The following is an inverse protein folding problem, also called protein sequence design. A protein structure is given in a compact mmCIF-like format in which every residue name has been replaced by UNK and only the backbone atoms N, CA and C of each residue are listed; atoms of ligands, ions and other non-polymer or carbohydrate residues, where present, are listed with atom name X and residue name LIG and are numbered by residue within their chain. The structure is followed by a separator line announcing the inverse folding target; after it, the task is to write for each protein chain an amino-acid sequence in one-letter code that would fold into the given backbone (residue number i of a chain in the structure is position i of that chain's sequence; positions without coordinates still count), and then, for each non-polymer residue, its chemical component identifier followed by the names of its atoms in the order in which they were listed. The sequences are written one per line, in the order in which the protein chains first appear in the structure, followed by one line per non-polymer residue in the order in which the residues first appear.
data_IF_490100420411
#
_entry.id   IF_490100420411
#
_cell.length_a   1.000
_cell.length_b   1.000
_cell.length_c   1.000
_cell.angle_alpha   90.00
_cell.angle_beta   90.00
_cell.angle_gamma   90.00
#
_symmetry.space_group_name_H-M   'P 1'
#
loop_
_entity.id
_entity.type
_entity.pdbx_description
1 polymer ?
#
# COMPACT_ATOMS: atom_id res chain seq x y z
N UNK A 1 0.52 9.40 -17.57
CA UNK A 1 -0.47 9.22 -18.65
C UNK A 1 -1.79 9.36 -17.43
N UNK A 2 -1.96 8.32 -16.39
CA UNK A 2 -3.00 8.69 -15.24
C UNK A 2 -3.67 10.31 -15.39
N UNK A 3 -2.43 10.90 -14.81
CA UNK A 3 -2.87 12.54 -15.16
C UNK A 3 -3.30 12.92 -15.90
N UNK A 4 -3.10 12.50 -17.04
CA UNK A 4 -3.37 13.58 -18.40
C UNK A 4 -4.87 12.88 -18.60
N UNK A 5 -5.44 11.85 -18.18
CA UNK A 5 -7.03 11.47 -18.63
C UNK A 5 -7.35 12.21 -17.28
N UNK A 6 -7.14 12.67 -15.54
CA UNK A 6 -7.71 13.09 -15.18
C UNK A 6 -7.76 14.87 -15.53
N UNK A 7 -6.85 15.04 -16.26
CA UNK A 7 -7.07 16.54 -16.80
C UNK A 7 -8.29 16.51 -17.79
N UNK A 8 -7.99 15.86 -18.73
CA UNK A 8 -8.87 16.18 -20.19
C UNK A 8 -10.52 15.18 -19.77
N UNK A 9 -10.36 14.53 -18.65
CA UNK A 9 -11.47 13.44 -18.93
C UNK A 9 -11.22 12.17 -20.04
N UNK A 10 -12.05 11.29 -19.16
CA UNK A 10 -12.28 10.20 -20.17
C UNK A 10 -12.61 10.33 -21.73
N UNK A 11 -13.30 11.11 -21.83
CA UNK A 11 -13.47 11.54 -23.33
C UNK A 11 -12.38 12.20 -24.05
N UNK A 12 -11.59 13.24 -22.90
CA UNK A 12 -10.82 14.46 -23.97
C UNK A 12 -9.87 12.92 -24.18
N UNK A 13 -9.01 12.05 -23.29
CA UNK A 13 -8.49 11.19 -23.44
C UNK A 13 -8.40 9.75 -24.87
N UNK A 14 -9.37 9.28 -24.72
CA UNK A 14 -9.69 8.85 -26.23
C UNK A 14 -10.21 9.63 -27.36
N UNK A 15 -10.33 11.13 -27.18
CA UNK A 15 -9.76 11.73 -28.46
C UNK A 15 -8.50 11.87 -28.71
N UNK A 16 -7.50 12.45 -27.74
CA UNK A 16 -6.32 12.19 -27.65
C UNK A 16 -5.64 10.99 -28.54
N UNK A 17 -6.12 9.71 -27.60
CA UNK A 17 -5.57 8.65 -28.21
C UNK A 17 -5.77 7.98 -29.71
N UNK A 18 -6.89 8.71 -30.34
CA UNK A 18 -7.30 8.25 -31.57
C UNK A 18 -6.23 9.67 -32.43
N UNK A 19 -6.14 10.27 -32.07
CA UNK A 19 -5.68 11.36 -32.95
C UNK A 19 -4.22 11.00 -32.95
N UNK A 20 -3.57 10.68 -32.09
CA UNK A 20 -2.09 10.19 -31.44
C UNK A 20 -2.09 8.90 -32.65
N UNK A 21 -3.08 8.01 -32.53
CA UNK A 21 -2.98 6.61 -33.32
C UNK A 21 -2.97 6.97 -35.15
N UNK A 22 -3.92 7.97 -35.53
CA UNK A 22 -4.42 8.67 -36.37
C UNK A 22 -2.77 9.55 -37.66
N UNK A 23 -1.74 9.89 -36.58
CA UNK A 23 -0.84 10.74 -36.87
C UNK A 23 0.11 9.26 -36.84
N UNK A 24 0.72 8.66 -35.64
CA UNK A 24 1.43 8.13 -35.82
C UNK A 24 1.83 6.74 -35.80
N UNK A 25 0.30 6.10 -36.36
CA UNK A 25 0.67 4.37 -36.77
C UNK A 25 1.43 3.94 -37.44
N UNK A 26 2.18 2.72 -37.05
CA UNK A 26 3.64 2.30 -37.98
C UNK A 26 5.48 2.98 -37.61
N UNK A 27 4.70 4.11 -36.72
CA UNK A 27 5.53 5.42 -36.59
C UNK A 27 6.78 4.79 -35.12
N UNK A 28 8.13 5.29 -35.04
CA UNK A 28 8.83 5.14 -33.60
C UNK A 28 8.34 7.32 -33.02
N UNK A 29 7.85 7.23 -32.39
CA UNK A 29 7.72 8.07 -31.82
C UNK A 29 7.85 8.69 -30.45
N UNK A 30 7.84 9.90 -29.61
CA UNK A 30 8.72 10.85 -28.86
C UNK A 30 7.49 10.94 -27.58
N UNK A 31 8.07 11.33 -26.22
CA UNK A 31 6.85 11.42 -25.38
C UNK A 31 6.38 12.76 -25.84
N UNK A 32 6.73 13.53 -26.54
CA UNK A 32 6.18 14.79 -26.42
C UNK A 32 5.00 14.77 -28.11
N UNK A 33 5.35 13.70 -29.19
CA UNK A 33 3.91 12.97 -30.00
C UNK A 33 2.79 12.78 -29.32
N UNK A 34 2.76 12.04 -27.94
CA UNK A 34 1.44 11.92 -27.17
C UNK A 34 1.16 12.51 -26.49
N UNK A 35 1.69 13.73 -26.08
CA UNK A 35 1.19 14.94 -25.30
C UNK A 35 0.32 15.91 -26.02
N UNK A 36 1.34 15.84 -27.03
CA UNK A 36 0.94 17.21 -28.34
C UNK A 36 -0.49 16.17 -28.98
N UNK A 37 -0.61 15.25 -29.05
CA UNK A 37 -1.77 14.44 -29.60
C UNK A 37 -3.34 14.63 -28.31
N UNK A 38 -2.41 15.01 -27.65
CA UNK A 38 -3.54 14.68 -26.38
C UNK A 38 -4.23 16.56 -25.90
N UNK A 39 -3.18 17.51 -26.64
CA UNK A 39 -3.17 18.64 -26.52
C UNK A 39 -4.08 19.12 -27.49
N UNK A 40 -3.93 19.04 -28.83
CA UNK A 40 -4.60 19.24 -29.75
C UNK A 40 -5.73 18.56 -29.57
N UNK A 41 -6.61 17.40 -29.26
CA UNK A 41 -7.65 17.09 -29.54
C UNK A 41 -7.97 17.26 -28.16
N UNK A 42 -7.74 18.31 -27.30
CA UNK A 42 -8.26 18.92 -25.97
C UNK A 42 -8.17 20.43 -25.57
N UNK A 43 -8.33 21.57 -26.92
CA UNK A 43 -8.09 22.76 -27.40
C UNK A 43 -8.03 23.53 -25.96
N UNK A 44 -8.79 23.34 -24.95
CA UNK A 44 -9.27 24.17 -23.64
C UNK A 44 -8.71 23.87 -22.61
N UNK A 45 -7.15 22.51 -22.80
CA UNK A 45 -6.58 22.28 -21.84
C UNK A 45 -4.90 22.49 -22.35
N UNK A 46 -4.41 23.50 -21.56
CA UNK A 46 -3.01 23.57 -21.72
C UNK A 46 -1.68 22.72 -21.10
N UNK A 47 -1.49 21.54 -21.64
CA UNK A 47 -0.36 21.02 -21.29
C UNK A 47 0.94 20.94 -21.26
N UNK A 48 1.36 22.47 -21.67
CA UNK A 48 3.25 22.72 -22.07
C UNK A 48 3.55 22.39 -20.73
N UNK A 49 2.94 22.97 -19.80
CA UNK A 49 3.78 22.82 -17.80
C UNK A 49 3.69 21.42 -17.83
N UNK A 50 2.72 20.84 -17.96
CA UNK A 50 2.92 19.53 -17.64
C UNK A 50 4.00 18.81 -18.61
N UNK A 51 3.86 18.83 -19.68
CA UNK A 51 5.39 18.45 -20.25
C UNK A 51 6.34 18.48 -20.23
N UNK A 52 6.84 20.22 -19.66
CA UNK A 52 8.00 21.02 -19.66
C UNK A 52 8.30 20.07 -17.73
N UNK A 53 7.90 19.74 -17.45
CA UNK A 53 7.99 19.07 -15.81
C UNK A 53 7.58 18.11 -15.63
N UNK A 54 6.77 17.16 -16.12
CA UNK A 54 6.81 15.61 -15.58
C UNK A 54 7.21 14.80 -16.51
N UNK A 55 7.68 15.40 -17.54
CA UNK A 55 8.84 14.38 -18.36
C UNK A 55 10.24 14.75 -18.43
N UNK A 56 10.21 15.78 -17.75
CA UNK A 56 12.11 16.24 -17.34
C UNK A 56 12.79 16.63 -15.78
N UNK A 57 11.81 16.75 -15.27
CA UNK A 57 11.90 16.94 -13.61
C UNK A 57 11.99 15.97 -12.46
N UNK A 58 12.86 15.35 -12.70
CA UNK A 58 12.97 14.44 -11.59
C UNK A 58 12.88 14.83 -9.95
N UNK A 59 12.52 13.80 -9.08
CA UNK A 59 12.00 14.04 -7.94
C UNK A 59 10.55 13.83 -7.23
N UNK A 60 10.44 13.29 -6.39
CA UNK A 60 8.52 13.60 -5.94
C UNK A 60 8.66 15.15 -5.46
N UNK A 61 7.36 15.34 -5.85
CA UNK A 61 7.09 16.54 -5.70
C UNK A 61 6.14 16.48 -3.94
N UNK A 62 6.09 17.88 -3.49
CA UNK A 62 5.59 17.59 -2.14
C UNK A 62 4.83 18.33 -2.24
N UNK A 63 3.25 18.25 -1.47
CA UNK A 63 2.55 19.73 -1.67
C UNK A 63 1.85 19.80 -0.04
N UNK A 64 2.33 21.04 0.43
CA UNK A 64 1.99 21.71 1.79
C UNK A 64 0.19 22.10 1.81
N UNK A 65 -0.85 21.17 2.53
CA UNK A 65 -1.90 22.21 2.23
C UNK A 65 -1.97 22.34 4.14
N UNK A 66 -3.32 24.01 3.69
CA UNK A 66 -3.60 24.44 5.40
C UNK A 66 -5.08 24.67 4.23
N UNK A 67 -6.06 24.71 5.34
CA UNK A 67 -7.31 24.63 5.70
C UNK A 67 -8.06 26.08 6.60
N UNK A 68 -8.89 26.80 6.31
CA UNK A 68 -9.73 27.40 6.44
C UNK A 68 -11.13 27.13 6.57
N UNK A 69 -12.06 27.42 7.81
CA UNK A 69 -13.17 27.48 7.15
C UNK A 69 -13.89 28.56 8.02
N UNK A 70 -14.71 29.55 7.23
CA UNK A 70 -15.45 30.58 7.70
C UNK A 70 -16.82 30.16 7.77
N UNK A 71 -17.07 29.73 9.26
CA UNK A 71 -18.75 30.19 9.81
C UNK A 71 -19.66 30.49 8.87
N UNK A 72 -19.74 31.86 9.10
CA UNK A 72 -20.58 33.21 8.48
C UNK A 72 -20.45 33.74 7.24
N UNK A 73 -19.30 33.14 6.62
CA UNK A 73 -19.05 33.33 5.30
C UNK A 73 -20.10 31.87 4.44
N UNK A 74 -19.86 30.84 5.11
CA UNK A 74 -20.09 29.47 4.42
C UNK A 74 -19.21 28.93 3.44
N UNK A 75 -17.82 29.57 3.97
CA UNK A 75 -16.32 29.32 3.15
C UNK A 75 -15.44 28.56 3.39
N UNK A 76 -14.92 27.86 2.68
CA UNK A 76 -14.04 26.86 2.83
C UNK A 76 -12.76 27.21 2.03
N UNK A 77 -11.19 27.75 2.71
CA UNK A 77 -10.33 27.79 1.94
C UNK A 77 -9.16 26.92 1.82
N UNK A 78 -8.84 26.14 0.87
CA UNK A 78 -7.42 25.36 0.82
C UNK A 78 -6.10 26.21 0.24
N UNK A 79 -5.24 26.60 0.99
CA UNK A 79 -4.35 27.18 0.71
C UNK A 79 -3.27 26.35 0.23
N UNK A 80 -2.47 26.00 -0.62
CA UNK A 80 -1.24 24.88 -0.88
C UNK A 80 -0.30 25.36 -1.55
N UNK A 81 0.69 25.09 -0.93
CA UNK A 81 2.32 25.35 -1.42
C UNK A 81 2.95 23.92 -1.63
N UNK A 82 3.71 24.10 -3.24
CA UNK A 82 4.26 22.68 -4.01
C UNK A 82 5.23 22.90 -4.10
N UNK A 83 6.77 21.94 -3.86
CA UNK A 83 7.95 22.39 -3.87
C UNK A 83 8.74 20.75 -4.38
N UNK A 84 9.58 20.60 -4.79
CA UNK A 84 10.58 19.78 -5.17
C UNK A 84 11.67 19.52 -4.10
N UNK A 85 12.54 18.58 -3.82
CA UNK A 85 13.73 18.57 -3.50
C UNK A 85 15.06 18.52 -4.57
N UNK A 86 15.76 19.24 -4.52
CA UNK A 86 17.07 19.00 -5.52
C UNK A 86 17.44 17.42 -5.91
N UNK A 87 17.62 17.34 -6.94
CA UNK A 87 17.98 15.70 -7.45
C UNK A 87 19.39 15.85 -8.09
N UNK A 88 20.40 14.78 -7.75
CA UNK A 88 21.52 14.54 -9.03
C UNK A 88 20.98 15.05 -10.19
N UNK A 89 22.19 16.33 -10.32
CA UNK A 89 22.46 16.75 -11.87
C UNK A 89 21.31 17.79 -11.95
N UNK A 90 20.12 17.76 -11.15
CA UNK A 90 18.82 18.49 -11.27
C UNK A 90 18.63 19.43 -10.35
N UNK A 91 19.68 20.68 -9.72
CA UNK A 91 19.55 21.50 -8.43
C UNK A 91 18.38 22.18 -8.67
N UNK A 92 18.08 22.80 -9.48
CA UNK A 92 16.70 23.82 -9.51
C UNK A 92 15.59 23.49 -10.16
N UNK A 93 14.18 23.18 -9.45
CA UNK A 93 12.78 22.77 -9.87
C UNK A 93 11.87 24.12 -10.10
N UNK A 94 11.33 23.60 -10.92
CA UNK A 94 9.97 24.62 -11.15
C UNK A 94 9.12 23.85 -10.82
N UNK A 95 7.60 24.60 -10.61
CA UNK A 95 6.31 24.06 -10.10
C UNK A 95 5.99 23.49 -11.43
N UNK A 96 5.43 21.91 -10.37
CA UNK A 96 4.55 20.90 -11.46
C UNK A 96 2.93 21.75 -11.86
N UNK A 97 2.91 20.99 -12.99
CA UNK A 97 1.18 20.82 -13.35
C UNK A 97 0.51 20.06 -12.79
N UNK A 98 0.31 20.24 -11.73
CA UNK A 98 -0.49 18.96 -10.37
C UNK A 98 -1.94 18.65 -10.69
N UNK A 99 -2.65 17.58 -11.06
CA UNK A 99 -3.72 17.34 -10.85
C UNK A 99 -4.31 16.79 -9.53
N UNK A 100 -4.79 17.97 -8.70
CA UNK A 100 -5.34 17.22 -7.55
C UNK A 100 -6.46 17.09 -7.63
N UNK A 101 -7.09 15.99 -7.45
CA UNK A 101 -8.70 15.55 -7.07
C UNK A 101 -9.40 15.48 -5.64
N UNK A 102 -10.19 16.06 -5.40
CA UNK A 102 -10.39 16.04 -4.05
C UNK A 102 -12.04 16.12 -3.62
N UNK A 103 -12.41 16.03 -2.74
CA UNK A 103 -13.92 16.25 -2.26
C UNK A 103 -13.51 16.71 -0.98
N UNK A 104 -15.16 17.35 -0.13
CA UNK A 104 -15.20 17.66 0.92
C UNK A 104 -16.53 16.81 1.56
N UNK A 105 -16.15 16.69 2.73
CA UNK A 105 -17.50 15.90 3.65
C UNK A 105 -17.88 16.73 4.74
N UNK A 106 -19.11 16.54 4.95
CA UNK A 106 -19.56 17.33 6.22
C UNK A 106 -19.56 16.93 7.38
N UNK A 107 -18.40 17.27 8.77
CA UNK A 107 -18.06 16.91 9.49
C UNK A 107 -19.53 16.01 10.20
N UNK A 108 -20.79 16.45 10.61
CA UNK A 108 -22.05 16.73 11.54
C UNK A 108 -22.82 15.42 10.33
N UNK A 109 -23.41 16.02 8.89
CA UNK A 109 -23.67 15.34 7.83
C UNK A 109 -23.57 13.92 7.36
N UNK A 110 -22.39 13.80 7.43
CA UNK A 110 -21.23 12.88 6.50
C UNK A 110 -21.82 12.45 5.37
N UNK A 111 -21.96 13.46 4.99
CA UNK A 111 -22.45 13.67 3.33
C UNK A 111 -21.47 14.25 2.22
N UNK A 112 -21.08 14.50 1.28
CA UNK A 112 -20.63 15.59 0.45
C UNK A 112 -21.26 16.70 0.46
N UNK A 113 -20.47 17.62 0.59
CA UNK A 113 -20.43 19.15 0.48
C UNK A 113 -20.40 19.67 -0.97
N UNK A 114 -20.96 20.69 -1.41
CA UNK A 114 -21.15 21.30 -2.33
C UNK A 114 -19.50 21.60 -2.80
N UNK A 115 -19.21 21.41 -3.78
CA UNK A 115 -17.86 21.96 -4.66
C UNK A 115 -17.34 23.05 -5.61
N UNK A 116 -18.37 24.22 -5.11
CA UNK A 116 -18.31 25.16 -5.76
C UNK A 116 -17.53 26.41 -5.60
N UNK A 117 -16.39 26.44 -6.53
CA UNK A 117 -15.25 26.93 -6.60
C UNK A 117 -15.64 28.47 -7.19
N UNK A 118 -15.08 29.58 -6.53
CA UNK A 118 -15.01 31.10 -6.84
C UNK A 118 -14.59 31.43 -8.29
N UNK A 119 -13.80 30.73 -9.16
CA UNK A 119 -13.41 31.43 -10.42
C UNK A 119 -13.81 30.22 -11.20
N UNK A 120 -14.65 29.09 -11.16
CA UNK A 120 -14.96 27.88 -12.34
C UNK A 120 -13.96 27.57 -12.93
N UNK A 121 -12.79 27.56 -12.38
CA UNK A 121 -11.47 27.00 -13.19
C UNK A 121 -11.30 25.60 -13.08
N UNK A 122 -11.70 25.05 -12.60
CA UNK A 122 -11.86 23.72 -12.14
C UNK A 122 -13.21 22.53 -12.42
N UNK A 123 -12.67 21.37 -13.05
CA UNK A 123 -13.78 20.39 -13.42
C UNK A 123 -14.25 19.45 -12.43
N UNK A 124 -15.50 19.31 -12.16
CA UNK A 124 -16.56 18.74 -11.21
C UNK A 124 -16.97 17.40 -11.67
N UNK A 125 -17.02 16.42 -10.79
CA UNK A 125 -17.60 15.43 -11.21
C UNK A 125 -17.90 14.48 -10.09
N UNK A 126 -19.68 14.21 -10.22
CA UNK A 126 -20.17 13.77 -9.42
C UNK A 126 -19.39 14.87 -7.59
N UNK A 127 -18.97 13.86 -6.97
CA UNK A 127 -18.51 14.38 -5.47
C UNK A 127 -17.16 15.15 -5.38
N UNK A 128 -16.66 15.53 -6.64
CA UNK A 128 -14.80 15.44 -6.44
C UNK A 128 -15.01 16.36 -7.53
N UNK A 129 -13.28 17.54 -7.21
CA UNK A 129 -13.15 18.62 -8.04
C UNK A 129 -12.02 18.13 -8.46
N UNK A 130 -11.08 18.66 -9.83
CA UNK A 130 -10.02 18.40 -9.87
C UNK A 130 -9.30 20.01 -10.13
N UNK A 131 -8.52 20.12 -9.04
CA UNK A 131 -8.01 21.62 -8.88
C UNK A 131 -6.48 21.14 -9.50
N UNK A 132 -5.76 22.12 -10.48
CA UNK A 132 -4.74 22.65 -10.94
C UNK A 132 -3.73 23.28 -10.70
N UNK A 133 -2.63 22.62 -9.74
CA UNK A 133 -2.33 23.42 -9.16
C UNK A 133 -0.50 23.44 -9.78
N UNK A 134 -0.59 24.71 -10.01
CA UNK A 134 0.52 25.06 -10.97
C UNK A 134 1.53 26.09 -10.72
N UNK A 135 1.38 26.59 -9.51
CA UNK A 135 1.84 28.00 -9.25
C UNK A 135 2.63 27.22 -7.60
N UNK A 136 3.78 27.70 -7.49
CA UNK A 136 4.64 27.18 -6.20
C UNK A 136 3.51 27.47 -4.70
N UNK A 137 2.66 28.59 -4.86
CA UNK A 137 1.32 28.82 -3.90
C UNK A 137 0.35 29.05 -4.42
N UNK A 138 -1.26 28.70 -4.11
CA UNK A 138 -2.14 28.76 -5.03
C UNK A 138 -3.31 28.56 -3.78
N UNK A 139 -4.45 29.45 -3.81
CA UNK A 139 -5.44 29.65 -2.61
C UNK A 139 -6.92 28.90 -3.62
N UNK A 140 -7.83 27.93 -3.36
CA UNK A 140 -8.96 28.13 -3.53
C UNK A 140 -9.93 27.66 -2.43
N UNK A 141 -11.16 28.77 -3.10
CA UNK A 141 -11.92 29.19 -2.14
C UNK A 141 -13.67 28.30 -2.38
N UNK A 142 -13.89 27.71 -1.61
CA UNK A 142 -15.26 27.17 -1.76
C UNK A 142 -15.97 27.97 -1.18
N UNK A 143 -17.50 28.10 -1.92
CA UNK A 143 -18.54 28.79 -1.48
C UNK A 143 -19.98 27.87 -1.04
N UNK A 144 -20.75 28.30 -0.57
CA UNK A 144 -21.90 27.56 -0.10
C UNK A 144 -21.67 26.46 0.85
N UNK A 145 -20.27 25.99 1.42
CA UNK A 145 -19.93 25.44 2.49
C UNK A 145 -20.75 25.62 3.66
N UNK A 146 -21.82 24.80 3.95
CA UNK A 146 -22.70 25.19 5.33
C UNK A 146 -22.17 24.79 6.39
N UNK A 147 -21.78 23.79 6.36
CA UNK A 147 -20.87 23.08 7.57
C UNK A 147 -19.48 22.66 7.55
N UNK A 148 -18.56 22.57 8.59
CA UNK A 148 -17.12 22.45 8.39
C UNK A 148 -17.17 20.84 7.73
N UNK A 149 -15.80 21.02 6.56
CA UNK A 149 -15.59 19.92 5.86
C UNK A 149 -14.65 19.34 6.54
N UNK A 150 -14.44 17.81 6.29
CA UNK A 150 -13.76 17.04 6.41
C UNK A 150 -13.05 17.31 4.68
N UNK A 151 -11.62 17.51 4.18
CA UNK A 151 -11.02 17.49 3.31
C UNK A 151 -10.58 15.98 2.65
N UNK A 152 -11.16 15.27 1.86
CA UNK A 152 -10.94 14.12 1.34
C UNK A 152 -9.78 14.65 -0.10
N UNK A 153 -8.42 14.38 0.48
CA UNK A 153 -7.12 14.71 -0.30
C UNK A 153 -6.89 14.02 -1.29
N UNK A 154 -6.44 14.51 -2.61
CA UNK A 154 -5.98 13.56 -3.72
C UNK A 154 -6.16 12.61 -3.66
N UNK A 155 -7.77 12.16 -4.07
CA UNK A 155 -8.28 11.03 -4.58
C UNK A 155 -8.20 10.18 -5.64
N UNK A 156 -8.25 8.73 -5.77
CA UNK A 156 -6.93 8.31 -6.37
C UNK A 156 -6.06 8.25 -6.87
N UNK A 157 -5.45 8.83 -5.95
CA UNK A 157 -3.74 9.18 -6.22
C UNK A 157 -3.73 10.21 -7.32
N UNK A 158 -4.56 10.63 -7.75
CA UNK A 158 -4.62 11.85 -8.58
C UNK A 158 -2.96 12.29 -9.41
N UNK A 159 -2.26 12.96 -8.81
CA UNK A 159 -0.68 12.86 -8.92
C UNK A 159 0.26 12.12 -7.85
N UNK A 160 1.39 11.71 -8.44
CA UNK A 160 2.43 11.15 -7.61
C UNK A 160 3.08 12.09 -6.82
N UNK A 161 2.59 12.69 -6.04
CA UNK A 161 3.09 13.60 -4.76
C UNK A 161 2.90 13.07 -3.80
N UNK A 162 3.97 13.87 -2.61
CA UNK A 162 3.53 13.46 -1.13
C UNK A 162 2.62 14.57 -1.03
N UNK A 163 1.86 14.57 0.41
CA UNK A 163 0.64 15.63 0.57
C UNK A 163 1.15 15.66 2.14
N UNK A 164 1.34 16.45 2.59
CA UNK A 164 1.10 17.56 4.23
C UNK A 164 -0.08 17.69 4.38
N UNK A 165 -0.72 17.39 5.59
CA UNK A 165 -2.21 18.59 5.86
C UNK A 165 -2.09 18.60 7.12
N UNK A 166 -1.66 19.76 7.94
CA UNK A 166 -1.71 20.03 9.45
C UNK A 166 -2.94 19.64 9.96
N UNK A 167 -3.44 20.81 9.39
CA UNK A 167 -5.12 20.96 10.58
C UNK A 167 -5.82 19.33 10.24
N UNK A 168 -5.35 18.38 9.54
CA UNK A 168 -6.19 17.31 9.57
C UNK A 168 -5.50 16.03 10.24
N UNK A 169 -6.53 15.58 11.37
CA UNK A 169 -6.32 15.32 12.72
C UNK A 169 -6.58 13.81 12.48
N UNK A 170 -6.13 12.93 13.34
CA UNK A 170 -6.22 11.19 13.54
C UNK A 170 -8.17 11.31 13.73
N UNK A 171 -8.56 11.45 14.61
CA UNK A 171 -10.78 11.98 14.19
C UNK A 171 -11.40 12.05 13.10
N UNK A 172 -10.25 13.09 12.60
CA UNK A 172 -10.58 13.20 10.94
C UNK A 172 -9.98 12.06 9.95
N UNK A 173 -9.28 11.60 10.10
CA UNK A 173 -8.72 10.57 9.37
C UNK A 173 -9.49 9.14 9.83
N UNK A 174 -9.88 8.99 11.05
CA UNK A 174 -10.94 7.75 11.85
C UNK A 174 -12.67 7.94 10.68
N UNK A 175 -12.81 9.67 10.90
CA UNK A 175 -13.78 9.74 10.05
C UNK A 175 -13.82 9.28 8.90
N UNK A 176 -13.14 10.13 7.92
CA UNK A 176 -12.46 9.73 6.50
C UNK A 176 -12.39 8.36 6.38
N UNK A 177 -11.71 7.09 7.18
CA UNK A 177 -12.16 5.69 6.75
C UNK A 177 -13.51 5.16 7.16
N UNK A 178 -14.27 5.65 7.75
CA UNK A 178 -16.01 5.00 8.31
C UNK A 178 -16.56 6.22 6.93
N UNK A 179 -16.44 7.17 6.82
CA UNK A 179 -17.25 7.81 5.74
C UNK A 179 -17.00 8.51 4.35
N UNK A 180 -16.03 8.06 3.98
CA UNK A 180 -15.84 8.83 2.86
C UNK A 180 -16.23 8.22 1.79
N UNK A 181 -16.93 8.92 0.90
CA UNK A 181 -17.70 8.27 -0.88
C UNK A 181 -16.39 7.71 -1.62
N UNK A 182 -15.33 8.49 -1.47
CA UNK A 182 -14.17 7.43 -2.15
C UNK A 182 -13.38 6.52 -1.84
N UNK A 183 -13.07 4.98 -2.31
CA UNK A 183 -13.12 3.84 -1.66
C UNK A 183 -11.12 3.65 -1.40
N UNK A 184 -10.89 4.71 -2.29
CA UNK A 184 -9.68 4.37 -2.13
C UNK A 184 -8.59 5.77 -1.22
N UNK A 185 -9.44 6.88 -0.74
CA UNK A 185 -9.15 7.41 0.38
C UNK A 185 -9.46 6.88 1.42
N UNK A 186 -10.81 6.17 1.74
CA UNK A 186 -11.17 5.30 2.83
C UNK A 186 -10.37 4.51 3.27
N UNK A 187 -9.68 3.78 2.14
CA UNK A 187 -8.23 2.79 2.43
C UNK A 187 -6.99 3.52 2.75
N UNK A 188 -6.62 4.95 2.08
CA UNK A 188 -5.28 5.70 2.40
C UNK A 188 -5.57 6.28 3.98
N UNK A 189 -6.92 6.55 4.38
CA UNK A 189 -7.03 7.05 5.53
C UNK A 189 -7.21 6.40 6.76
N UNK A 190 -7.49 5.02 6.46
CA UNK A 190 -6.95 3.86 7.85
C UNK A 190 -5.18 3.83 7.29
N UNK A 191 -4.72 3.38 6.39
CA UNK A 191 -2.95 3.29 6.60
C UNK A 191 -2.88 4.95 6.88
N UNK A 192 -2.77 5.89 6.66
CA UNK A 192 -2.56 7.03 7.21
C UNK A 192 -2.44 7.11 8.64
N UNK A 193 -3.39 7.00 9.32
CA UNK A 193 -3.93 6.36 10.66
C UNK A 193 -2.76 5.53 11.30
N UNK A 194 -3.13 4.34 10.45
CA UNK A 194 -1.99 3.19 10.83
C UNK A 194 -0.25 3.45 10.96
N UNK A 195 -0.10 3.93 9.68
CA UNK A 195 1.44 4.24 9.68
C UNK A 195 1.70 5.74 11.06
N UNK A 196 0.92 6.58 10.72
CA UNK A 196 1.19 7.48 12.31
C UNK A 196 1.07 6.81 13.56
N UNK A 197 0.89 5.80 14.16
CA UNK A 197 0.26 5.10 15.28
C UNK A 197 1.73 4.37 15.21
N UNK A 198 2.20 3.34 13.99
CA UNK A 198 3.11 2.86 14.18
C UNK A 198 4.67 3.19 14.00
N UNK A 199 4.53 4.70 13.39
CA UNK A 199 5.89 5.00 13.52
C UNK A 199 6.07 5.40 15.02
N UNK A 200 5.36 6.58 15.13
CA UNK A 200 5.43 6.85 17.07
C UNK A 200 5.57 5.83 17.66
N UNK A 201 5.27 4.71 17.96
CA UNK A 201 5.47 3.41 18.53
C UNK A 201 6.54 2.93 18.30
N UNK A 202 7.68 2.93 17.07
CA UNK A 202 8.64 2.15 16.71
C UNK A 202 9.75 3.53 16.89
N UNK A 203 9.35 4.88 17.75
CA UNK A 203 10.07 5.93 17.85
C UNK A 203 10.34 5.84 19.22
N UNK A 204 9.03 5.67 20.41
CA UNK A 204 9.15 5.35 21.78
C UNK A 204 8.87 4.19 22.04
N UNK A 205 10.05 3.36 21.97
CA UNK A 205 9.67 1.97 22.47
C UNK A 205 8.42 1.21 22.63
N UNK A 206 7.88 1.35 21.93
CA UNK A 206 6.96 0.44 21.33
C UNK A 206 5.69 1.42 22.25
N UNK A 207 5.63 2.48 22.67
CA UNK A 207 4.63 3.17 23.53
C UNK A 207 3.36 3.33 22.29
N UNK A 208 2.21 2.99 22.77
CA UNK A 208 1.09 3.65 21.64
C UNK A 208 -0.29 3.76 22.45
N UNK A 209 -0.42 5.29 22.28
CA UNK A 209 -1.86 6.09 22.69
C UNK A 209 -2.94 5.10 23.04
N UNK A 210 -3.77 4.76 23.93
CA UNK A 210 -4.86 4.32 24.28
C UNK A 210 -5.96 4.49 23.30
N UNK A 211 -6.35 6.08 22.88
CA UNK A 211 -6.96 6.34 21.92
C UNK A 211 -6.62 6.32 20.68
N UNK A 212 -5.67 6.50 20.04
CA UNK A 212 -5.06 6.13 18.83
C UNK A 212 -5.58 4.82 18.70
N UNK A 213 -5.21 4.15 19.21
CA UNK A 213 -5.47 2.53 19.08
C UNK A 213 -6.77 2.36 19.02
N UNK A 214 -8.19 3.09 19.64
CA UNK A 214 -9.13 2.78 19.67
C UNK A 214 -9.49 4.04 18.21
N UNK A 215 -9.19 4.80 17.88
CA UNK A 215 -9.72 4.92 16.43
C UNK A 215 -9.12 4.48 15.38
N UNK A 216 -8.13 3.53 15.68
CA UNK A 216 -7.80 2.75 14.60
C UNK A 216 -8.86 1.55 14.31
N UNK A 217 -9.01 0.79 15.42
CA UNK A 217 -10.02 -0.27 16.06
C UNK A 217 -11.10 0.32 15.23
N UNK A 218 -11.70 1.48 15.52
CA UNK A 218 -13.19 1.63 15.23
C UNK A 218 -13.60 2.24 13.71
N UNK A 219 -12.02 2.97 12.95
CA UNK A 219 -12.01 2.79 10.94
C UNK A 219 -12.30 1.33 10.99
N UNK A 220 -11.27 0.37 11.66
CA UNK A 220 -11.36 -1.03 10.54
C UNK A 220 -12.96 -1.83 10.44
N UNK A 221 -13.11 -1.38 11.97
CA UNK A 221 -14.51 -2.03 12.60
C UNK A 221 -15.34 -1.62 11.75
N UNK A 222 -15.91 0.09 11.03
CA UNK A 222 -16.84 0.45 10.65
C UNK A 222 -16.69 0.04 9.28
N UNK A 223 -15.82 0.08 8.18
CA UNK A 223 -15.02 -0.56 7.23
C UNK A 223 -15.37 -2.13 7.16
N UNK A 224 -15.09 -2.80 8.15
CA UNK A 224 -15.22 -4.40 8.20
C UNK A 224 -17.04 -4.45 8.50
N UNK A 225 -17.94 -3.52 8.51
CA UNK A 225 -19.53 -3.60 8.68
C UNK A 225 -20.01 -3.03 7.85
N UNK A 226 -19.14 -2.17 6.95
CA UNK A 226 -20.19 -1.55 5.60
C UNK A 226 -19.78 -2.45 4.24
N UNK A 227 -21.11 -2.99 3.70
CA UNK A 227 -22.07 -3.67 2.85
C UNK A 227 -22.04 -2.98 1.71
N UNK A 228 -21.50 -1.64 1.32
CA UNK A 228 -21.41 -0.82 0.36
C UNK A 228 -20.03 -1.17 -0.70
N UNK A 229 -18.90 -1.07 0.22
CA UNK A 229 -17.56 -1.26 -0.60
C UNK A 229 -17.36 -3.01 -1.13
N UNK A 230 -16.40 -2.57 -1.61
CA UNK A 230 -15.54 -3.76 -2.43
C UNK A 230 -14.81 -3.97 -1.51
N UNK A 231 -15.34 -5.72 -1.49
CA UNK A 231 -14.46 -6.42 -0.27
C UNK A 231 -13.11 -6.69 -0.66
N UNK A 232 -12.31 -6.10 -1.83
CA UNK A 232 -11.17 -6.45 -2.27
C UNK A 232 -10.30 -4.88 -0.91
N UNK A 233 -11.31 -4.01 -1.55
CA UNK A 233 -10.97 -2.53 -0.81
C UNK A 233 -10.65 -2.97 1.10
N UNK A 234 -11.74 -3.41 1.44
CA UNK A 234 -11.87 -3.97 2.85
C UNK A 234 -10.55 -4.79 3.40
N UNK A 235 -10.25 -5.81 2.22
CA UNK A 235 -9.12 -6.24 2.52
C UNK A 235 -7.78 -5.52 2.52
N UNK A 236 -7.45 -4.72 1.65
CA UNK A 236 -6.45 -3.76 1.98
C UNK A 236 -6.59 -3.37 3.07
N UNK A 237 -7.32 -2.53 3.23
CA UNK A 237 -7.90 -2.31 4.91
C UNK A 237 -7.33 -2.79 5.86
N UNK A 238 -7.58 -4.30 6.09
CA UNK A 238 -7.28 -5.14 7.26
C UNK A 238 -5.37 -5.42 6.87
N UNK A 239 -4.71 -4.84 6.08
CA UNK A 239 -3.39 -5.12 6.04
C UNK A 239 -2.63 -3.83 6.34
N UNK A 240 -2.45 -4.10 7.41
CA UNK A 240 -1.74 -3.23 8.64
C UNK A 240 -0.70 -2.80 7.76
N UNK A 241 0.13 -1.66 8.20
CA UNK A 241 1.82 -1.34 6.99
C UNK A 241 2.39 -2.18 7.33
N UNK A 242 3.57 -2.36 6.57
CA UNK A 242 4.78 -3.23 7.05
C UNK A 242 5.93 -2.41 7.43
N UNK A 243 6.82 -3.51 7.93
CA UNK A 243 8.06 -2.93 8.75
C UNK A 243 9.00 -2.05 7.95
N UNK A 244 9.12 -2.68 6.54
CA UNK A 244 10.38 -1.99 5.48
C UNK A 244 8.89 -0.42 4.85
N UNK A 245 8.12 -0.64 4.98
CA UNK A 245 6.81 0.81 4.90
C UNK A 245 7.27 1.86 5.60
N UNK A 246 7.03 1.79 6.91
CA UNK A 246 7.56 1.83 8.34
C UNK A 246 8.81 2.74 8.70
N UNK A 247 9.99 2.03 8.46
CA UNK A 247 11.17 2.35 8.28
C UNK A 247 11.17 3.46 6.82
N UNK A 248 10.57 3.46 6.48
CA UNK A 248 10.79 4.61 5.35
C UNK A 248 10.28 5.96 5.66
N UNK A 249 9.78 6.28 6.79
CA UNK A 249 9.33 7.18 7.56
C UNK A 249 9.81 7.71 8.89
N UNK A 250 10.85 7.08 9.33
CA UNK A 250 11.79 7.02 10.63
C UNK A 250 12.81 7.98 9.77
N UNK A 251 13.33 8.81 10.42
CA UNK A 251 14.67 9.59 10.28
C UNK A 251 16.30 8.98 9.72
N UNK A 252 16.47 9.24 8.53
CA UNK A 252 17.76 8.40 8.45
C UNK A 252 18.82 8.41 9.51
N UNK A 253 19.33 7.17 10.05
CA UNK A 253 20.35 7.32 11.06
C UNK A 253 19.73 6.41 12.13
N UNK A 254 18.32 6.63 12.50
CA UNK A 254 17.39 5.91 13.26
C UNK A 254 16.66 4.97 13.48
N UNK A 255 16.30 4.17 12.53
CA UNK A 255 15.94 3.31 12.19
C UNK A 255 16.59 2.06 13.38
N UNK A 256 15.69 1.76 13.92
CA UNK A 256 15.90 0.31 14.87
C UNK A 256 14.88 -0.35 14.57
N UNK A 257 15.35 -2.13 13.62
CA UNK A 257 14.71 -2.67 13.58
C UNK A 257 14.12 -3.54 14.00
N UNK A 258 14.48 -3.94 15.66
CA UNK A 258 14.29 -4.37 16.47
C UNK A 258 12.42 -3.82 17.04
N UNK A 259 13.13 -2.73 17.28
CA UNK A 259 11.33 -1.75 17.89
C UNK A 259 10.92 -1.44 16.85
N UNK A 260 10.95 -1.62 15.49
CA UNK A 260 10.04 -2.05 14.43
C UNK A 260 9.06 -3.04 14.43
N UNK A 261 10.27 -3.96 14.84
CA UNK A 261 9.42 -5.57 14.75
C UNK A 261 8.62 -5.95 15.99
N UNK A 262 8.75 -5.15 17.34
CA UNK A 262 8.71 -5.51 18.27
C UNK A 262 6.86 -4.67 18.24
N UNK A 263 7.51 -3.40 17.99
CA UNK A 263 5.86 -2.31 17.88
C UNK A 263 4.94 -2.44 16.73
N UNK A 264 5.19 -3.23 15.90
CA UNK A 264 4.48 -3.54 14.41
C UNK A 264 3.72 -5.37 15.30
N UNK A 265 4.23 -5.63 15.81
CA UNK A 265 3.87 -7.08 16.44
C UNK A 265 2.48 -6.80 17.87
N UNK A 266 3.68 -6.11 18.25
CA UNK A 266 2.43 -5.50 19.36
C UNK A 266 1.36 -4.66 18.68
N UNK A 267 1.31 -3.94 17.67
CA UNK A 267 -0.13 -3.31 17.02
C UNK A 267 -0.97 -4.14 16.39
N UNK A 268 -0.57 -5.31 15.60
CA UNK A 268 -0.79 -6.28 15.02
C UNK A 268 -1.77 -7.31 16.18
N UNK A 269 -1.51 -7.56 17.16
CA UNK A 269 -1.77 -8.29 18.40
C UNK A 269 -3.22 -7.38 18.76
N UNK A 270 -2.73 -6.30 19.42
CA UNK A 270 -4.08 -5.24 19.77
C UNK A 270 -5.09 -5.26 18.98
N UNK A 271 -4.89 -4.65 17.62
CA UNK A 271 -6.01 -4.95 16.70
C UNK A 271 -6.54 -5.97 16.79
N UNK A 272 -5.82 -7.31 16.22
CA UNK A 272 -6.32 -8.37 16.02
C UNK A 272 -7.09 -8.90 17.29
N UNK A 273 -6.98 -8.79 18.15
CA UNK A 273 -7.91 -9.30 19.60
C UNK A 273 -9.28 -8.69 19.68
N UNK A 274 -9.10 -7.25 19.70
CA UNK A 274 -9.88 -6.45 19.31
C UNK A 274 -11.20 -6.56 18.41
N UNK A 275 -10.68 -6.65 17.16
CA UNK A 275 -11.87 -6.97 16.21
C UNK A 275 -11.97 -8.51 16.20
N UNK A 276 -11.51 -9.25 16.84
CA UNK A 276 -11.80 -10.68 16.67
C UNK A 276 -12.92 -11.19 16.64
N UNK A 277 -14.16 -11.02 17.16
CA UNK A 277 -15.53 -11.46 17.20
C UNK A 277 -16.26 -10.85 15.48
N UNK A 278 -15.46 -9.52 15.33
CA UNK A 278 -16.38 -9.34 14.06
C UNK A 278 -15.61 -9.88 12.59
N UNK A 279 -14.32 -10.07 12.62
CA UNK A 279 -13.35 -10.34 11.86
C UNK A 279 -13.79 -11.87 12.23
N UNK A 280 -14.00 -12.61 12.81
CA UNK A 280 -14.18 -13.94 12.54
C UNK A 280 -15.76 -14.17 11.72
N UNK A 281 -16.38 -13.09 12.17
CA UNK A 281 -18.19 -13.25 11.73
C UNK A 281 -17.76 -12.69 10.08
N UNK A 282 -17.05 -11.65 9.76
CA UNK A 282 -16.43 -11.68 8.33
C UNK A 282 -16.35 -12.92 7.44
N UNK A 283 -15.38 -13.47 8.38
CA UNK A 283 -14.85 -14.80 7.49
C UNK A 283 -15.56 -15.84 7.20
N UNK A 284 -16.47 -15.64 8.08
CA UNK A 284 -17.94 -16.53 8.13
C UNK A 284 -18.83 -16.39 7.11
N UNK A 285 -19.38 -15.00 7.19
CA UNK A 285 -19.97 -15.05 6.26
C UNK A 285 -19.37 -14.68 4.53
N UNK A 286 -18.23 -15.04 3.98
CA UNK A 286 -17.56 -14.53 3.00
C UNK A 286 -17.80 -15.85 2.16
N UNK A 287 -19.38 -15.49 1.44
CA UNK A 287 -20.08 -16.47 0.57
C UNK A 287 -18.44 -17.14 -1.03
N UNK A 288 -18.22 -18.45 -0.95
CA UNK A 288 -17.36 -18.62 -1.79
C UNK A 288 -18.29 -19.74 -2.51
N UNK A 289 -19.29 -19.63 -3.34
CA UNK A 289 -20.72 -20.66 -4.02
C UNK A 289 -19.66 -21.55 -4.94
N UNK A 290 -18.95 -20.74 -6.07
CA UNK A 290 -17.97 -21.55 -6.58
C UNK A 290 -16.44 -21.74 -6.92
N UNK A 291 -15.57 -22.92 -6.70
CA UNK A 291 -14.63 -22.61 -5.95
C UNK A 291 -13.29 -22.31 -7.03
N UNK A 292 -13.92 -22.01 -8.76
CA UNK A 292 -12.68 -21.48 -9.46
C UNK A 292 -13.68 -20.54 -10.32
N UNK A 293 -14.27 -19.87 -9.42
CA UNK A 293 -14.95 -18.22 -10.31
C UNK A 293 -13.53 -17.40 -10.42
N UNK A 294 -12.98 -16.55 -11.47
CA UNK A 294 -12.24 -15.80 -11.55
C UNK A 294 -12.72 -14.16 -12.05
N UNK A 295 -13.92 -13.97 -11.71
CA UNK A 295 -14.19 -12.37 -11.73
C UNK A 295 -14.02 -11.80 -10.57
N UNK A 296 -14.30 -10.43 -10.76
CA UNK A 296 -13.94 -9.47 -9.93
C UNK A 296 -13.81 -9.47 -8.75
N UNK A 297 -15.37 -9.61 -8.38
CA UNK A 297 -15.95 -9.89 -6.88
C UNK A 297 -15.53 -10.96 -6.27
N UNK A 298 -15.26 -11.89 -7.23
CA UNK A 298 -14.98 -13.10 -6.72
C UNK A 298 -13.79 -13.70 -6.00
N UNK A 299 -12.80 -12.92 -6.45
CA UNK A 299 -11.68 -12.81 -5.74
C UNK A 299 -11.61 -11.43 -5.12
N UNK A 300 -12.22 -10.36 -5.05
CA UNK A 300 -12.34 -9.69 -3.87
C UNK A 300 -13.09 -10.07 -2.67
N UNK A 301 -13.79 -11.32 -2.43
CA UNK A 301 -14.26 -11.99 -1.77
C UNK A 301 -13.43 -12.76 -0.89
N UNK A 302 -13.09 -13.43 -1.93
CA UNK A 302 -11.32 -14.45 -1.36
C UNK A 302 -10.33 -13.50 -0.92
N UNK A 303 -10.17 -12.00 -1.19
CA UNK A 303 -9.12 -11.54 -0.46
C UNK A 303 -9.66 -11.07 0.95
N UNK A 304 -10.42 -10.63 0.91
CA UNK A 304 -11.31 -10.45 2.15
C UNK A 304 -10.93 -11.65 2.97
N UNK A 305 -11.88 -12.68 2.65
CA UNK A 305 -11.46 -14.23 3.07
C UNK A 305 -10.13 -14.11 3.83
N UNK A 306 -8.93 -14.14 3.15
CA UNK A 306 -7.69 -14.71 3.42
C UNK A 306 -6.93 -13.55 4.59
N UNK A 307 -7.38 -12.10 4.09
CA UNK A 307 -7.05 -10.82 4.96
C UNK A 307 -7.59 -11.37 6.55
N UNK A 308 -8.82 -11.37 6.51
CA UNK A 308 -9.33 -12.05 7.87
C UNK A 308 -8.95 -13.07 8.40
N UNK A 309 -8.52 -14.16 8.11
CA UNK A 309 -7.71 -15.54 8.21
C UNK A 309 -6.67 -14.89 8.73
N UNK A 310 -5.59 -14.30 7.73
CA UNK A 310 -4.52 -13.71 8.22
C UNK A 310 -4.59 -12.84 9.58
N UNK A 311 -5.25 -12.00 9.56
CA UNK A 311 -5.71 -11.03 10.96
C UNK A 311 -5.95 -12.10 12.24
N UNK A 312 -6.96 -12.82 12.20
CA UNK A 312 -7.24 -13.90 13.13
C UNK A 312 -6.37 -14.79 13.71
N UNK A 313 -5.45 -14.95 13.03
CA UNK A 313 -4.06 -15.81 13.84
C UNK A 313 -2.93 -14.53 14.13
N UNK A 314 -2.99 -13.25 14.33
CA UNK A 314 -2.10 -12.14 15.40
C UNK A 314 -2.84 -12.27 16.90
N UNK A 315 -3.90 -12.41 16.94
CA UNK A 315 -4.46 -12.89 18.42
C UNK A 315 -3.63 -12.80 19.44
N UNK A 316 -3.55 -12.43 20.34
CA UNK A 316 -2.52 -12.79 21.38
C UNK A 316 -3.73 -13.82 22.61
N UNK A 317 -4.62 -14.00 22.42
CA UNK A 317 -5.95 -14.90 22.97
C UNK A 317 -5.63 -16.52 22.69
N UNK A 318 -5.17 -17.40 23.67
CA UNK A 318 -4.51 -18.30 23.65
C UNK A 318 -5.66 -19.49 22.93
N UNK A 319 -6.79 -19.22 23.21
CA UNK A 319 -7.98 -20.14 22.72
C UNK A 319 -8.64 -19.28 21.32
N UNK A 320 -8.85 -17.95 21.26
CA UNK A 320 -8.68 -17.38 19.76
C UNK A 320 -7.73 -18.10 18.68
N UNK A 321 -6.47 -17.86 19.14
CA UNK A 321 -5.41 -18.16 18.42
C UNK A 321 -5.27 -19.97 17.84
N UNK A 322 -5.97 -21.04 18.93
CA UNK A 322 -5.97 -21.68 18.56
C UNK A 322 -7.25 -22.23 17.32
N UNK A 323 -8.11 -21.87 18.05
CA UNK A 323 -9.48 -21.75 16.57
C UNK A 323 -9.34 -21.10 15.22
N UNK A 324 -8.43 -20.38 15.52
CA UNK A 324 -7.78 -19.27 14.23
C UNK A 324 -6.88 -20.42 13.30
N UNK A 325 -6.12 -21.56 14.22
CA UNK A 325 -5.24 -22.67 13.47
C UNK A 325 -6.36 -23.46 13.23
N UNK A 326 -6.89 -23.81 13.76
CA UNK A 326 -7.90 -25.01 13.29
C UNK A 326 -8.76 -24.28 12.21
N UNK A 327 -9.32 -23.09 12.01
CA UNK A 327 -9.96 -22.78 11.07
C UNK A 327 -8.90 -22.65 9.42
N UNK A 328 -7.74 -21.95 9.61
CA UNK A 328 -6.64 -22.69 8.78
C UNK A 328 -6.90 -23.73 8.16
N UNK A 329 -6.43 -24.53 9.29
CA UNK A 329 -6.53 -26.16 8.52
C UNK A 329 -7.50 -26.64 8.08
N UNK A 330 -8.37 -26.26 8.52
CA UNK A 330 -10.02 -26.56 7.49
C UNK A 330 -9.87 -25.61 6.20
N UNK A 331 -9.63 -24.72 5.87
CA UNK A 331 -9.48 -24.02 5.03
C UNK A 331 -8.53 -24.85 3.85
N UNK A 332 -7.21 -25.20 4.61
CA UNK A 332 -6.45 -25.55 3.85
C UNK A 332 -6.66 -26.88 3.41
N UNK A 333 -7.24 -27.88 4.04
CA UNK A 333 -7.69 -29.22 3.78
C UNK A 333 -9.03 -29.56 2.36
N UNK A 334 -9.83 -28.06 2.74
CA UNK A 334 -11.22 -27.94 2.12
C UNK A 334 -10.72 -26.85 0.89
N UNK A 335 -9.90 -26.63 0.48
CA UNK A 335 -9.22 -25.58 -0.50
C UNK A 335 -9.19 -26.34 -1.76
N UNK A 336 -10.06 -26.10 -2.64
CA UNK A 336 -10.14 -26.60 -4.43
C UNK A 336 -8.96 -25.78 -4.87
N UNK A 337 -8.76 -24.61 -5.08
CA UNK A 337 -7.92 -23.94 -5.60
C UNK A 337 -6.81 -23.44 -4.33
N UNK A 338 -5.54 -22.91 -5.60
CA UNK A 338 -4.40 -22.49 -4.85
C UNK A 338 -4.77 -21.01 -3.55
N UNK A 339 -5.27 -19.99 -4.30
CA UNK A 339 -5.45 -18.99 -3.41
C UNK A 339 -6.06 -19.10 -2.13
N UNK A 340 -6.79 -19.81 -1.66
CA UNK A 340 -7.35 -20.35 -0.24
C UNK A 340 -6.19 -21.36 0.26
N UNK A 341 -6.08 -22.26 -0.03
CA UNK A 341 -4.54 -22.96 0.03
C UNK A 341 -3.08 -22.02 0.58
N UNK A 342 -3.23 -20.92 -0.03
CA UNK A 342 -2.13 -20.74 -0.04
C UNK A 342 -2.47 -19.74 1.12
N UNK A 343 -3.82 -18.71 1.01
CA UNK A 343 -4.30 -18.16 2.54
C UNK A 343 -3.95 -18.61 3.73
N UNK A 344 -4.65 -20.03 4.13
CA UNK A 344 -4.57 -20.57 4.80
C UNK A 344 -2.91 -20.90 5.48
N UNK A 345 -1.92 -21.20 4.68
CA UNK A 345 -0.62 -21.40 5.01
C UNK A 345 0.14 -19.70 5.33
N UNK A 346 -0.47 -19.14 4.82
CA UNK A 346 0.13 -17.65 4.95
C UNK A 346 0.01 -17.21 6.46
N UNK A 347 -1.44 -17.16 6.52
CA UNK A 347 -2.00 -16.87 8.20
C UNK A 347 -1.08 -17.70 9.06
N UNK A 348 -1.25 -18.72 9.16
CA UNK A 348 -0.54 -19.14 10.01
C UNK A 348 1.21 -20.07 9.94
N UNK A 349 2.05 -18.61 8.77
CA UNK A 349 3.50 -19.30 8.31
C UNK A 349 4.13 -18.39 9.56
N UNK A 350 3.66 -17.84 10.30
CA UNK A 350 4.61 -16.94 11.41
C UNK A 350 3.87 -17.72 12.97
N UNK A 351 3.01 -18.42 13.08
CA UNK A 351 2.42 -19.51 14.27
C UNK A 351 2.98 -20.40 14.88
N UNK A 352 3.50 -20.42 15.82
CA UNK A 352 3.78 -22.23 16.46
C UNK A 352 2.77 -22.93 16.45
N UNK A 353 2.68 -23.48 15.90
CA UNK A 353 1.21 -24.77 15.69
C UNK A 353 1.88 -25.80 15.10
N UNK A 354 1.80 -26.81 15.71
CA UNK A 354 1.57 -28.24 14.78
C UNK A 354 1.19 -28.50 13.45
N UNK A 355 -0.27 -27.66 13.32
CA UNK A 355 -0.91 -27.78 11.87
C UNK A 355 0.35 -26.95 11.04
N UNK A 356 1.21 -25.94 11.22
CA UNK A 356 1.78 -25.25 10.11
C UNK A 356 3.00 -26.13 9.53
N UNK A 357 3.34 -27.25 10.64
CA UNK A 357 4.73 -28.42 10.15
C UNK A 357 3.95 -29.49 9.15
N UNK A 358 2.89 -29.61 9.47
CA UNK A 358 1.48 -30.60 9.16
C UNK A 358 1.19 -30.10 7.61
N UNK A 359 0.88 -28.87 7.35
CA UNK A 359 0.61 -28.18 6.34
C UNK A 359 1.47 -27.94 5.22
N UNK A 360 2.91 -27.78 5.61
CA UNK A 360 4.12 -27.11 4.78
C UNK A 360 4.39 -28.62 4.45
N UNK A 361 4.59 -30.05 5.41
CA UNK A 361 4.83 -30.93 4.41
C UNK A 361 3.76 -31.45 3.31
N UNK A 362 2.75 -31.62 3.85
CA UNK A 362 1.53 -32.28 3.04
C UNK A 362 1.98 -31.49 1.32
N UNK A 363 2.00 -29.82 1.53
CA UNK A 363 2.03 -28.86 0.35
C UNK A 363 3.39 -29.42 -0.31
N UNK A 364 4.62 -29.97 0.56
CA UNK A 364 5.54 -29.75 -0.24
C UNK A 364 5.53 -31.44 -0.74
N UNK A 365 4.91 -32.43 -0.21
CA UNK A 365 4.81 -33.94 -1.13
C UNK A 365 3.87 -34.17 -1.87
N UNK A 366 2.87 -33.15 -1.80
CA UNK A 366 1.77 -32.81 -2.91
C UNK A 366 2.52 -32.25 -4.42
N UNK A 367 3.14 -31.35 -4.34
CA UNK A 367 3.62 -30.42 -5.35
C UNK A 367 5.00 -30.39 -5.57
N UNK A 368 5.42 -31.33 -4.76
CA UNK A 368 7.25 -31.45 -5.50
C UNK A 368 7.60 -31.21 -6.71
N UNK A 369 6.85 -32.19 -7.54
CA UNK A 369 6.75 -32.02 -9.27
C UNK A 369 6.74 -31.36 -9.41
N UNK A 370 5.90 -30.59 -9.22
CA UNK A 370 5.39 -28.72 -9.63
C UNK A 370 6.79 -27.93 -9.31
N UNK A 371 7.05 -27.31 -10.07
CA UNK A 371 8.62 -25.96 -10.17
C UNK A 371 8.03 -24.73 -10.24
N UNK A 372 6.79 -24.59 -10.30
CA UNK A 372 6.44 -23.43 -10.21
C UNK A 372 5.62 -23.38 -8.93
N UNK A 373 4.92 -24.48 -8.40
CA UNK A 373 3.96 -24.35 -7.21
C UNK A 373 5.15 -24.16 -6.12
N UNK A 374 6.25 -24.92 -6.13
CA UNK A 374 7.28 -25.24 -4.93
C UNK A 374 8.04 -23.60 -4.70
N UNK A 375 7.84 -23.06 -5.88
CA UNK A 375 8.27 -21.77 -5.58
C UNK A 375 7.68 -20.95 -4.06
N UNK A 376 6.22 -20.65 -4.60
CA UNK A 376 5.60 -20.42 -3.23
C UNK A 376 5.74 -21.48 -1.89
N UNK A 377 6.15 -22.63 -1.67
CA UNK A 377 6.81 -23.07 -0.71
C UNK A 377 7.98 -22.55 -0.38
N UNK A 378 8.89 -22.19 -1.20
CA UNK A 378 10.28 -21.37 -1.38
C UNK A 378 9.64 -20.11 -0.51
N UNK A 379 8.17 -19.24 -0.86
CA UNK A 379 8.28 -18.44 -0.13
C UNK A 379 8.06 -18.24 1.10
N UNK A 380 6.95 -19.38 1.60
CA UNK A 380 6.78 -19.54 3.05
C UNK A 380 8.33 -19.54 3.84
N UNK A 381 8.91 -20.41 3.21
CA UNK A 381 10.17 -20.73 3.91
C UNK A 381 10.87 -19.34 4.46
N UNK A 382 11.37 -18.35 3.15
CA UNK A 382 12.23 -17.66 3.69
C UNK A 382 11.51 -16.56 4.28
N UNK A 383 10.12 -16.66 4.07
CA UNK A 383 9.25 -14.92 4.81
C UNK A 383 8.80 -15.49 6.18
N UNK A 384 8.86 -16.69 6.53
CA UNK A 384 8.91 -16.92 7.81
C UNK A 384 9.38 -16.11 9.21
N UNK A 385 8.73 -15.95 10.24
CA UNK A 385 9.28 -15.64 11.43
C UNK A 385 10.18 -17.03 12.42
N UNK A 386 10.26 -17.78 11.65
CA UNK A 386 11.12 -19.08 12.36
C UNK A 386 12.36 -19.30 11.02
N UNK A 387 12.30 -18.51 9.82
CA UNK A 387 13.73 -18.63 9.30
C UNK A 387 14.74 -18.12 10.04
N UNK A 388 15.93 -19.11 9.48
CA UNK A 388 16.78 -19.17 10.09
C UNK A 388 18.06 -19.69 8.93
N UNK A 389 19.19 -18.62 8.85
CA UNK A 389 20.25 -18.69 7.93
C UNK A 389 20.40 -20.77 7.54
N UNK A 390 20.51 -21.04 8.62
CA UNK A 390 20.96 -22.45 8.49
C UNK A 390 19.87 -23.29 7.44
N UNK A 391 18.36 -22.70 8.20
CA UNK A 391 17.13 -23.74 7.65
C UNK A 391 17.28 -23.64 6.33
N UNK A 392 17.61 -22.41 5.96
CA UNK A 392 17.63 -21.99 4.64
C UNK A 392 18.75 -22.96 3.70
N UNK A 393 20.07 -22.70 3.91
CA UNK A 393 21.13 -23.13 3.37
C UNK A 393 20.89 -24.86 3.11
N UNK A 394 20.13 -25.93 4.15
CA UNK A 394 19.24 -27.26 3.79
C UNK A 394 18.04 -27.25 2.22
N UNK A 395 17.44 -26.23 2.86
CA UNK A 395 17.22 -26.27 1.21
C UNK A 395 17.50 -25.53 0.31
N UNK A 396 18.90 -25.10 0.18
CA UNK A 396 19.39 -24.75 -1.12
C UNK A 396 19.96 -26.00 -1.34
N UNK A 397 20.36 -26.77 -1.03
CA UNK A 397 21.67 -28.06 -0.80
C UNK A 397 20.58 -28.85 -1.60
N UNK A 398 18.92 -28.70 -2.10
CA UNK A 398 18.17 -30.11 -1.79
C UNK A 398 17.76 -29.61 -3.41
N UNK A 399 18.37 -30.29 -4.56
CA UNK A 399 18.10 -29.88 -5.86
C UNK A 399 17.09 -30.55 -6.37
N UNK A 400 16.48 -31.02 -5.73
CA UNK A 400 14.28 -31.46 -6.13
C UNK A 400 13.95 -30.18 -5.76
N UNK A 401 14.05 -28.95 -5.47
CA UNK A 401 13.39 -27.60 -4.34
C UNK A 401 14.18 -26.79 -5.09
N UNK A 402 15.18 -26.35 -4.69
CA UNK A 402 15.96 -25.35 -5.39
C UNK A 402 16.99 -25.27 -6.61
N UNK A 403 17.10 -24.53 -7.19
CA UNK A 403 17.62 -24.38 -8.53
C UNK A 403 18.20 -22.62 -8.56
N UNK A 404 19.75 -22.59 -8.13
CA UNK A 404 20.21 -20.89 -8.41
C UNK A 404 20.54 -20.66 -9.76
N UNK A 405 20.69 -21.88 -10.85
CA UNK A 405 20.67 -21.22 -12.02
C UNK A 405 19.23 -20.59 -12.37
N UNK A 406 18.08 -20.97 -11.66
CA UNK A 406 16.59 -20.47 -12.11
C UNK A 406 16.66 -19.33 -11.62
N UNK A 407 16.42 -18.07 -12.12
CA UNK A 407 16.23 -16.67 -11.44
C UNK A 407 15.12 -16.55 -10.65
N UNK A 408 13.95 -17.30 -11.04
CA UNK A 408 12.69 -17.62 -9.76
C UNK A 408 12.85 -18.28 -9.03
N UNK A 409 13.44 -19.39 -8.84
CA UNK A 409 13.93 -20.11 -7.54
C UNK A 409 14.79 -18.98 -6.95
N UNK A 410 15.83 -18.08 -7.00
CA UNK A 410 16.43 -17.16 -6.48
C UNK A 410 15.71 -16.36 -6.11
N UNK A 411 14.74 -15.34 -6.68
CA UNK A 411 13.42 -14.22 -6.08
C UNK A 411 12.83 -15.00 -5.37
N UNK A 412 12.47 -16.39 -5.12
CA UNK A 412 11.49 -16.92 -4.64
C UNK A 412 12.18 -17.11 -3.01
N UNK A 413 13.59 -17.95 -2.78
CA UNK A 413 14.02 -17.98 -1.66
C UNK A 413 14.62 -16.66 -1.19
N UNK A 414 15.58 -16.65 -1.56
CA UNK A 414 17.12 -14.73 -1.63
C UNK A 414 15.98 -14.34 -1.23
N UNK A 415 15.86 -13.88 -2.65
CA UNK A 415 15.37 -12.50 -2.76
C UNK A 415 13.93 -11.59 -1.74
N UNK A 416 13.25 -13.37 -1.02
CA UNK A 416 11.99 -13.04 0.07
C UNK A 416 12.81 -12.91 1.03
N UNK A 417 13.60 -13.92 1.19
CA UNK A 417 14.72 -13.67 2.65
C UNK A 417 15.20 -12.22 2.49
N UNK A 418 15.59 -11.38 2.05
CA UNK A 418 16.24 -9.92 1.74
C UNK A 418 14.91 -9.06 2.20
N UNK A 419 13.34 -9.80 2.10
CA UNK A 419 12.62 -8.75 2.49
C UNK A 419 11.95 -9.03 3.61
N UNK A 420 12.39 -10.00 4.50
CA UNK A 420 11.90 -10.87 5.49
C UNK A 420 12.88 -9.82 6.54
N UNK A 421 11.99 -8.70 6.62
CA UNK A 421 12.89 -7.01 7.77
C UNK A 421 13.36 -7.69 8.99
N UNK A 422 12.45 -8.78 9.59
CA UNK A 422 13.28 -9.20 11.06
C UNK A 422 14.45 -10.20 11.08
N UNK A 423 14.19 -11.01 10.14
CA UNK A 423 15.51 -11.76 9.76
C UNK A 423 16.93 -11.12 9.07
N UNK A 424 16.51 -10.72 8.12
CA UNK A 424 17.37 -9.74 7.52
C UNK A 424 18.02 -8.73 8.02
N UNK A 425 17.78 -8.41 8.80
CA UNK A 425 18.10 -6.98 9.67
C UNK A 425 17.73 -7.55 11.01
N UNK A 426 18.79 -8.52 11.29
CA UNK A 426 18.45 -9.58 12.74
C UNK A 426 20.21 -8.59 13.77
N UNK A 427 20.58 -8.36 15.01
CA UNK A 427 21.41 -7.62 15.34
C UNK A 427 22.58 -8.52 15.70
N UNK A 428 22.62 -9.74 14.94
CA UNK A 428 24.04 -10.80 15.57
C UNK A 428 24.62 -10.14 13.88
N UNK A 429 23.76 -9.91 12.72
CA UNK A 429 24.40 -9.37 11.52
C UNK A 429 24.19 -10.51 10.58
N UNK A 430 24.03 -11.94 11.22
CA UNK A 430 24.25 -13.17 10.57
C UNK A 430 23.57 -13.15 9.24
N UNK A 431 22.19 -12.40 9.10
CA UNK A 431 20.82 -11.96 8.20
C UNK A 431 22.08 -11.33 6.46
N UNK A 432 22.96 -10.31 6.97
CA UNK A 432 23.39 -9.56 5.63
C UNK A 432 24.19 -10.29 5.84
N UNK A 433 25.07 -11.32 6.28
CA UNK A 433 26.21 -12.39 5.97
C UNK A 433 26.09 -13.36 4.87
N UNK A 434 25.26 -13.95 5.70
CA UNK A 434 24.17 -15.40 4.65
C UNK A 434 24.33 -14.86 2.62
N UNK A 435 22.92 -13.57 3.00
CA UNK A 435 22.66 -13.09 1.61
C UNK A 435 23.82 -12.07 0.95
N UNK A 436 24.71 -11.89 1.81
CA UNK A 436 25.93 -11.35 1.11
C UNK A 436 26.59 -12.54 0.20
N UNK A 437 26.98 -13.61 1.03
CA UNK A 437 27.68 -14.86 0.41
C UNK A 437 26.80 -15.28 -0.97
N UNK A 438 25.45 -15.14 -0.70
CA UNK A 438 24.68 -15.89 -1.74
C UNK A 438 24.54 -15.07 -2.85
N UNK A 439 24.80 -13.42 -2.58
CA UNK A 439 25.20 -12.39 -3.96
C UNK A 439 25.79 -12.41 -4.57
N UNK A 440 27.11 -12.78 -3.92
CA UNK A 440 28.59 -12.92 -4.25
C UNK A 440 28.51 -14.63 -5.17
N UNK A 441 28.05 -15.47 -5.02
CA UNK A 441 28.21 -16.92 -5.54
C UNK A 441 26.90 -16.89 -7.13
N UNK A 442 26.10 -16.01 -6.29
CA UNK A 442 24.83 -15.48 -7.97
C UNK A 442 25.20 -14.78 -8.79
N UNK A 443 26.12 -13.68 -8.69
CA UNK A 443 26.55 -13.13 -9.24
C UNK A 443 27.64 -13.52 -10.74
N UNK A 444 28.45 -14.61 -10.26
CA UNK A 444 29.18 -15.90 -10.98
C UNK A 444 28.25 -16.16 -12.02
N UNK A 445 26.86 -16.68 -11.56
CA UNK A 445 25.98 -17.14 -12.74
C UNK A 445 24.97 -16.37 -13.43
N UNK A 446 24.71 -15.30 -12.52
CA UNK A 446 23.56 -14.21 -13.18
C UNK A 446 23.65 -13.14 -12.57
N UNK A 447 24.72 -12.15 -12.98
CA UNK A 447 24.85 -10.85 -12.39
C UNK A 447 23.72 -10.15 -11.92
N UNK A 448 22.55 -10.14 -13.27
CA UNK A 448 21.29 -8.95 -13.38
C UNK A 448 20.55 -9.54 -11.84
N UNK A 449 20.19 -10.98 -11.50
CA UNK A 449 19.39 -11.09 -10.49
C UNK A 449 20.35 -10.74 -9.39
N UNK A 450 21.81 -11.17 -9.39
CA UNK A 450 22.50 -10.73 -8.16
C UNK A 450 22.39 -9.65 -7.61
N UNK A 451 22.35 -8.59 -8.65
CA UNK A 451 22.42 -7.15 -8.51
C UNK A 451 20.91 -6.81 -8.41
N UNK A 452 19.97 -7.39 -8.87
CA UNK A 452 18.39 -6.99 -8.14
C UNK A 452 18.05 -7.48 -6.45
N UNK A 453 18.95 -8.78 -5.72
CA UNK A 453 19.11 -8.93 -4.55
C UNK A 453 19.62 -8.31 -3.99
N UNK A 454 21.11 -7.15 -4.40
CA UNK A 454 21.61 -6.65 -3.80
C UNK A 454 21.33 -4.92 -3.17
N UNK A 455 20.37 -4.96 -4.04
CA UNK A 455 19.24 -3.59 -3.95
C UNK A 455 18.66 -3.85 -2.26
N UNK A 456 18.48 -4.69 -1.63
CA UNK A 456 18.40 -5.05 -0.15
C UNK A 456 19.56 -4.36 0.78
N UNK A 457 20.55 -3.84 0.28
CA UNK A 457 21.59 -3.75 1.38
C UNK A 457 21.52 -2.17 1.32
N UNK A 458 20.93 -1.65 -0.31
CA UNK A 458 20.84 0.01 -0.23
C UNK A 458 20.62 0.75 0.96
N UNK A 459 19.72 0.40 1.81
CA UNK A 459 19.09 1.06 2.92
C UNK A 459 19.54 1.22 4.18
N UNK A 460 21.16 1.12 4.12
CA UNK A 460 21.86 1.00 5.17
C UNK A 460 22.13 2.35 5.78
N UNK A 461 21.96 3.56 5.36
CA UNK A 461 21.78 4.88 5.61
C UNK A 461 20.82 5.50 6.80
N UNK A 462 19.68 4.74 6.86
CA UNK A 462 18.50 4.88 7.29
C UNK A 462 18.77 4.27 8.55
N UNK A 463 19.85 3.22 9.22
CA UNK A 463 19.79 2.32 10.00
C UNK A 463 20.45 3.12 11.21
N UNK A 464 20.28 2.93 12.46
CA UNK A 464 20.99 3.62 13.70
C UNK A 464 22.15 2.45 13.84
N UNK A 465 23.30 3.13 14.53
CA UNK A 465 24.69 2.19 14.85
C UNK A 465 24.34 1.10 15.94
N UNK A 466 24.30 -0.12 15.83
CA UNK A 466 25.32 -0.70 14.89
C UNK A 466 25.17 -1.46 13.59
N UNK A 467 23.49 -1.27 13.19
CA UNK A 467 22.87 -1.84 12.08
C UNK A 467 23.83 -1.41 10.94
#
# INVERSE_FOLDING_TARGET
IGMINTIVGDAGFKQGLNLYFERHDGCAVTCEDFVSAMSDANPSVNLDQFMATWYFQAGTPHVDVQTSYDQQAQTYTLKVKQSCRATPGQPVKQPFDIPFKMGLLGSVSKRPLPLNLSDDSAVVTDDSIVLRIRNVQQEFVFTGVEEKPVPSLLRDFSAPVTVSCADLTRAELEFLAGHDTNEFCRYEAVQELAKQIFVEAAKDSGTMDHKDITLLIDSLQKTLQDNSLDRGVVAMCLDLPRYDTVAQFIEDGKVNPEEICRSGKALKEKVASALYPSVLDAYRKVECPVPNETHGQAVARRELKNACLGLLTKTSCPNNLKNACEIAHSQYNSAENMTDRMGALRAINNVDCAQRATMLQDFRSKYQHDKLVMKKWLVLQASSSSCVPEALAAIENDPSVFDITNPNSCKSLLGVFGSNFAKFNCSSGKGYEYLADKVIALDKINPQVAAGIAKKFLQWHKFEQPW
#
